data_IF_961403436742
#
_entry.id   IF_961403436742
#
_cell.length_a   1.000
_cell.length_b   1.000
_cell.length_c   1.000
_cell.angle_alpha   90.00
_cell.angle_beta   90.00
_cell.angle_gamma   90.00
#
_symmetry.space_group_name_H-M   'P 1'
#
loop_
_entity.id
_entity.type
_entity.pdbx_description
1 polymer ?
#
# COMPACT_ATOMS: atom_id res chain seq x y z
N UNK A 1 0.19 -11.29 -14.63
CA UNK A 1 -0.46 -10.86 -15.16
C UNK A 1 -0.57 -9.06 -14.64
N UNK A 2 -0.71 -8.05 -15.22
CA UNK A 2 -0.79 -6.88 -14.38
C UNK A 2 -2.12 -6.46 -14.64
N UNK A 3 -2.50 -5.26 -12.95
CA UNK A 3 -3.61 -4.89 -12.65
C UNK A 3 -4.02 -4.03 -13.89
N UNK A 4 -5.19 -3.49 -13.87
CA UNK A 4 -5.46 -2.63 -15.01
C UNK A 4 -5.51 -1.39 -14.05
N UNK A 5 -5.08 -0.27 -14.27
CA UNK A 5 -5.21 0.94 -13.63
C UNK A 5 -6.79 1.13 -12.88
N UNK A 6 -7.86 1.36 -14.02
CA UNK A 6 -9.44 1.26 -13.63
C UNK A 6 -9.63 0.46 -12.85
N UNK A 7 -8.92 -1.32 -12.82
CA UNK A 7 -9.79 -2.00 -11.70
C UNK A 7 -9.13 -2.13 -10.63
N UNK A 8 -7.38 -1.41 -10.28
CA UNK A 8 -6.94 -0.85 -9.20
C UNK A 8 -7.92 0.05 -8.22
N UNK A 9 -7.85 1.42 -9.02
CA UNK A 9 -8.86 2.68 -8.26
C UNK A 9 -10.00 2.07 -8.19
N UNK A 10 -10.29 0.84 -8.47
CA UNK A 10 -11.98 0.54 -8.59
C UNK A 10 -12.01 -0.02 -7.29
N UNK A 11 -11.18 -0.70 -7.23
CA UNK A 11 -10.88 -1.72 -5.65
C UNK A 11 -10.46 -0.69 -4.50
N UNK A 12 -9.55 -0.15 -5.22
CA UNK A 12 -9.51 0.80 -3.98
C UNK A 12 -10.17 1.49 -3.59
N UNK A 13 -10.88 2.20 -4.54
CA UNK A 13 -12.06 3.16 -3.93
C UNK A 13 -13.48 2.75 -3.50
N UNK A 14 -13.53 1.02 -3.63
CA UNK A 14 -14.85 0.36 -3.37
C UNK A 14 -14.38 -0.21 -1.83
N UNK A 15 -12.87 -0.63 -1.34
CA UNK A 15 -12.82 -0.50 0.00
C UNK A 15 -12.42 0.35 0.67
N UNK A 16 -12.29 1.36 0.60
CA UNK A 16 -11.85 3.16 1.55
C UNK A 16 -13.08 3.45 1.23
N UNK A 17 -14.50 3.46 0.51
CA UNK A 17 -15.82 3.89 0.58
C UNK A 17 -15.31 5.42 0.17
N UNK A 18 -14.48 5.80 -0.45
CA UNK A 18 -14.50 7.08 -0.90
C UNK A 18 -15.21 7.64 -2.25
N UNK A 19 -15.36 8.96 -2.38
CA UNK A 19 -16.64 9.50 -3.02
C UNK A 19 -16.29 9.57 -4.49
N UNK A 20 -14.52 9.47 -4.96
CA UNK A 20 -14.30 9.59 -6.16
C UNK A 20 -12.89 8.91 -6.43
N UNK A 21 -12.43 8.64 -7.59
CA UNK A 21 -11.39 7.58 -7.70
C UNK A 21 -10.03 8.86 -7.49
N UNK A 22 -10.57 9.85 -7.40
CA UNK A 22 -9.18 11.08 -6.89
C UNK A 22 -8.79 10.64 -5.68
N UNK A 23 -9.64 10.60 -4.60
CA UNK A 23 -9.21 10.13 -3.69
C UNK A 23 -8.45 8.98 -3.48
N UNK A 24 -9.35 7.85 -4.18
CA UNK A 24 -8.60 6.58 -3.91
C UNK A 24 -7.16 6.39 -4.86
N UNK A 25 -6.81 7.55 -5.81
CA UNK A 25 -5.89 7.86 -6.07
C UNK A 25 -4.53 8.51 -5.20
N UNK A 26 -5.41 9.23 -4.34
CA UNK A 26 -4.20 9.81 -3.82
C UNK A 26 -3.64 9.02 -2.27
N UNK A 27 -4.55 8.37 -2.35
CA UNK A 27 -4.13 7.34 -0.84
C UNK A 27 -3.53 6.14 -1.30
N UNK A 28 -3.58 6.15 -2.63
CA UNK A 28 -2.55 4.95 -3.21
C UNK A 28 -1.43 5.61 -3.55
N UNK A 29 -1.68 7.08 -3.79
CA UNK A 29 0.76 7.55 -3.90
C UNK A 29 1.15 7.58 -2.98
N UNK A 30 0.53 7.65 -1.66
CA UNK A 30 1.45 7.88 -0.89
C UNK A 30 1.42 6.54 0.06
N UNK A 31 0.40 5.92 0.34
CA UNK A 31 0.82 4.44 0.86
C UNK A 31 1.83 3.78 0.07
N UNK A 32 2.05 3.86 -1.44
CA UNK A 32 2.83 2.81 -2.15
C UNK A 32 4.14 3.59 -2.21
N UNK A 33 3.81 5.05 -2.30
CA UNK A 33 5.50 5.49 -2.01
C UNK A 33 5.93 5.15 -0.46
N UNK A 34 5.47 5.12 0.33
CA UNK A 34 5.79 4.41 1.78
C UNK A 34 6.03 3.61 1.37
N UNK A 35 5.68 2.20 1.30
CA UNK A 35 5.55 0.96 0.97
C UNK A 35 6.80 0.63 0.04
N UNK A 36 7.46 1.35 -0.89
CA UNK A 36 8.76 0.86 -1.46
C UNK A 36 9.84 1.22 -1.09
N UNK A 37 9.67 2.47 0.35
CA UNK A 37 10.90 2.84 0.92
C UNK A 37 11.47 1.71 1.88
N UNK A 38 10.15 0.48 1.92
CA UNK A 38 10.34 -0.35 3.02
C UNK A 38 10.34 -1.95 2.30
N UNK A 39 10.64 -1.61 1.08
CA UNK A 39 10.93 -3.09 0.13
C UNK A 39 12.23 -3.35 -0.55
N UNK A 40 12.85 -3.52 -0.57
CA UNK A 40 13.88 -3.66 -1.49
C UNK A 40 14.23 -5.27 -2.21
N UNK A 41 15.25 -4.71 -3.73
CA UNK A 41 15.43 -5.95 -4.32
C UNK A 41 14.78 -6.55 -5.02
N UNK A 42 14.49 -7.61 -5.48
CA UNK A 42 13.26 -8.64 -6.46
C UNK A 42 11.96 -8.29 -5.71
N UNK A 43 12.22 -8.48 -4.31
CA UNK A 43 10.39 -8.52 -3.87
C UNK A 43 9.75 -7.06 -4.38
N UNK A 44 10.57 -6.40 -4.46
CA UNK A 44 9.99 -4.95 -4.95
C UNK A 44 9.29 -4.69 -6.36
N UNK A 45 10.37 -5.08 -6.93
CA UNK A 45 10.02 -5.31 -8.68
C UNK A 45 9.32 -6.66 -9.10
N UNK A 46 9.23 -7.41 -8.24
CA UNK A 46 8.02 -8.44 -8.45
C UNK A 46 6.35 -7.70 -8.00
N UNK A 47 6.69 -7.14 -7.19
CA UNK A 47 5.49 -6.08 -6.83
C UNK A 47 4.93 -5.24 -7.67
N UNK A 48 6.00 -4.63 -8.29
CA UNK A 48 5.82 -3.52 -9.10
C UNK A 48 5.28 -4.22 -10.68
N UNK A 49 6.01 -5.36 -11.02
CA UNK A 49 5.17 -5.81 -11.92
C UNK A 49 3.54 -6.64 -12.21
N UNK A 50 3.03 -6.05 -10.30
CA UNK A 50 2.17 -6.74 -10.75
C UNK A 50 0.47 -5.61 -10.72
N UNK A 51 1.59 -4.51 -10.41
CA UNK A 51 0.35 -2.40 -10.11
C UNK A 51 0.36 -1.93 -11.72
N UNK A 52 -0.40 -1.63 -11.41
CA UNK A 52 -0.49 -0.28 -13.21
C UNK A 52 1.07 0.25 -13.28
N UNK A 53 1.14 0.60 -14.11
CA UNK A 53 2.48 1.56 -14.67
C UNK A 53 2.58 2.72 -13.49
N UNK A 54 1.77 3.46 -13.51
CA UNK A 54 2.00 4.61 -12.78
C UNK A 54 2.06 4.43 -11.48
N UNK A 55 1.66 2.94 -10.63
CA UNK A 55 1.55 2.84 -9.62
C UNK A 55 3.19 2.23 -9.16
N UNK A 56 3.48 1.49 -9.80
CA UNK A 56 5.00 0.89 -10.01
C UNK A 56 5.61 1.63 -10.43
N UNK A 57 5.50 2.26 -10.94
CA UNK A 57 6.88 3.42 -11.04
C UNK A 57 6.98 4.16 -9.57
N UNK A 58 5.54 4.51 -8.90
CA UNK A 58 5.81 4.98 -7.33
C UNK A 58 6.53 4.08 -6.27
N UNK A 59 5.96 2.94 -6.79
CA UNK A 59 6.57 2.17 -5.60
C UNK A 59 8.07 1.95 -5.50
N UNK A 60 8.42 1.84 -7.21
CA UNK A 60 9.84 1.96 -7.61
C UNK A 60 10.79 2.90 -7.15
N UNK A 61 10.38 4.22 -6.75
CA UNK A 61 10.63 5.25 -6.65
C UNK A 61 10.25 6.27 -5.61
N UNK A 62 10.32 5.22 -4.62
CA UNK A 62 10.10 5.75 -2.93
C UNK A 62 10.47 6.85 -2.23
N UNK A 63 9.74 7.61 -1.87
CA UNK A 63 10.09 8.09 -0.73
C UNK A 63 11.32 7.82 0.16
N UNK A 64 12.30 8.47 0.86
CA UNK A 64 13.32 7.73 1.52
C UNK A 64 12.97 8.03 2.75
N UNK A 65 13.57 6.50 3.33
CA UNK A 65 13.08 6.13 4.75
C UNK A 65 14.39 5.92 5.16
N UNK A 66 14.81 6.94 6.35
CA UNK A 66 15.85 6.54 7.22
C UNK A 66 15.71 5.23 7.67
N UNK A 67 15.02 4.52 8.12
CA UNK A 67 14.55 3.77 8.93
C UNK A 67 13.27 2.82 8.77
N UNK A 68 13.14 1.50 8.69
CA UNK A 68 11.56 0.99 9.18
C UNK A 68 11.01 1.18 9.44
N UNK A 69 9.82 1.85 9.53
CA UNK A 69 8.62 2.22 10.23
C UNK A 69 7.97 0.98 10.95
N UNK A 70 7.71 0.89 11.87
CA UNK A 70 6.43 0.27 12.61
C UNK A 70 4.45 1.01 11.93
N UNK A 71 4.17 -0.38 12.31
CA UNK A 71 2.70 0.10 11.84
C UNK A 71 2.10 1.20 12.41
N UNK A 72 2.51 1.38 13.01
CA UNK A 72 1.45 2.69 13.77
C UNK A 72 2.48 3.85 13.01
N UNK A 73 3.61 4.21 12.82
CA UNK A 73 4.45 4.84 12.51
C UNK A 73 4.47 5.23 10.56
N UNK A 74 3.81 4.49 10.24
CA UNK A 74 3.49 4.03 8.97
C UNK A 74 2.20 4.77 9.10
N UNK A 75 1.06 4.62 9.43
CA UNK A 75 0.14 5.21 9.29
C UNK A 75 0.13 6.77 9.61
N UNK A 76 0.75 7.26 10.62
CA UNK A 76 1.42 8.58 10.41
C UNK A 76 2.19 9.23 9.76
N UNK A 77 2.67 8.47 9.22
CA UNK A 77 3.39 9.02 8.09
C UNK A 77 2.37 9.29 6.46
N UNK A 78 1.69 8.49 6.63
CA UNK A 78 0.89 8.83 5.38
C UNK A 78 -0.17 9.90 5.55
N UNK A 79 -0.98 9.75 7.11
CA UNK A 79 -1.68 11.50 7.69
C UNK A 79 -0.84 12.52 7.59
N UNK A 80 0.75 12.47 7.36
CA UNK A 80 0.96 13.81 7.64
C UNK A 80 1.62 14.07 5.59
N UNK A 81 0.85 12.87 4.84
CA UNK A 81 1.57 13.05 3.43
C UNK A 81 -0.04 13.77 2.56
N UNK A 82 -1.16 13.57 3.63
CA UNK A 82 -2.33 13.29 3.15
C UNK A 82 -3.00 14.71 3.48
N UNK A 83 -3.23 16.04 3.20
CA UNK A 83 -4.07 17.31 3.56
C UNK A 83 -5.42 16.71 4.35
N UNK A 84 -5.11 17.27 5.83
CA UNK A 84 -6.63 17.26 6.30
C UNK A 84 -6.34 15.45 6.93
N UNK A 85 -5.98 15.21 6.55
CA UNK A 85 -5.90 13.39 7.44
C UNK A 85 -5.81 13.40 9.01
N UNK A 86 -6.73 12.48 9.71
CA UNK A 86 -6.11 12.19 10.47
C UNK A 86 -5.47 10.67 11.03
N UNK A 87 -4.90 10.40 11.80
CA UNK A 87 -4.31 9.18 12.29
C UNK A 87 -5.38 8.10 11.92
N UNK A 88 -6.81 8.30 12.37
CA UNK A 88 -7.81 7.01 12.29
C UNK A 88 -8.28 7.33 10.50
N UNK A 89 -8.04 8.59 9.73
CA UNK A 89 -8.09 8.65 8.32
C UNK A 89 -7.32 7.87 7.88
N UNK A 90 -6.06 8.21 7.90
CA UNK A 90 -4.73 7.30 7.62
C UNK A 90 -4.72 5.80 7.46
N UNK A 91 -5.23 5.21 8.66
CA UNK A 91 -5.44 3.80 9.12
C UNK A 91 -6.26 3.02 7.86
N UNK A 92 -7.27 3.91 7.88
CA UNK A 92 -8.43 3.42 6.52
C UNK A 92 -8.18 3.93 5.27
N UNK A 93 -7.31 4.35 4.90
CA UNK A 93 -6.69 4.83 3.48
C UNK A 93 -5.54 4.10 3.44
N UNK A 94 -4.68 3.24 4.47
CA UNK A 94 -3.75 2.17 4.71
C UNK A 94 -4.23 1.41 4.39
N UNK A 95 -5.08 0.85 4.86
CA UNK A 95 -5.78 -0.41 5.13
C UNK A 95 -6.20 -0.62 3.70
N UNK A 96 -6.91 0.52 3.17
CA UNK A 96 -7.93 0.08 1.62
C UNK A 96 -7.08 -0.25 0.45
N UNK A 97 -5.81 0.65 0.66
CA UNK A 97 -4.49 0.55 -0.70
C UNK A 97 -4.06 -0.66 -0.04
N UNK A 98 -3.05 -1.13 0.79
CA UNK A 98 -2.77 -2.26 1.31
C UNK A 98 -3.29 -3.31 1.11
N UNK A 99 -4.71 -3.87 0.89
CA UNK A 99 -5.63 -5.13 0.91
C UNK A 99 -5.92 -5.13 -0.58
N UNK A 100 -6.13 -3.87 -1.09
CA UNK A 100 -6.16 -3.97 -2.63
C UNK A 100 -4.46 -4.87 -3.27
N UNK A 101 -3.42 -4.11 -2.70
CA UNK A 101 -2.08 -4.87 -3.14
C UNK A 101 -1.84 -6.11 -2.76
N UNK A 102 -2.69 -6.72 -2.02
CA UNK A 102 -2.64 -8.14 -1.02
C UNK A 102 -3.06 -8.72 -2.72
N UNK A 103 -3.89 -8.41 -2.66
CA UNK A 103 -5.09 -9.23 -4.22
C UNK A 103 -4.07 -9.37 -4.75
N UNK A 104 -3.46 -8.04 -5.55
CA UNK A 104 -2.75 -7.78 -6.96
C UNK A 104 -1.44 -8.93 -6.48
N UNK A 105 -0.93 -8.94 -5.21
CA UNK A 105 0.18 -9.76 -5.31
C UNK A 105 0.25 -11.26 -5.01
N UNK A 106 -0.91 -11.72 -4.73
CA UNK A 106 -0.92 -12.91 -4.57
C UNK A 106 -0.30 -13.68 -3.06
N UNK A 107 -0.74 -14.95 -2.66
CA UNK A 107 -0.29 -14.81 -1.38
C UNK A 107 0.98 -15.81 -1.35
N UNK A 108 2.02 -16.07 -2.35
CA UNK A 108 3.47 -15.98 -2.18
C UNK A 108 4.19 -14.98 -2.08
N UNK A 109 3.58 -14.24 -3.45
CA UNK A 109 4.53 -12.54 -2.73
C UNK A 109 4.18 -11.91 -1.47
N UNK A 110 3.31 -11.96 -1.19
CA UNK A 110 2.75 -10.93 0.00
C UNK A 110 3.43 -11.66 1.37
N UNK A 111 4.08 -13.15 1.26
CA UNK A 111 4.22 -13.67 2.53
C UNK A 111 5.68 -13.63 2.48
N UNK A 112 6.39 -13.05 1.22
CA UNK A 112 7.95 -12.43 1.09
C UNK A 112 7.91 -10.81 1.45
N UNK A 113 6.82 -10.50 0.92
CA UNK A 113 6.70 -8.48 1.32
C UNK A 113 6.25 -8.81 3.15
N UNK A 114 6.06 -9.22 3.38
CA UNK A 114 6.12 -9.35 5.25
C UNK A 114 7.12 -9.94 5.66
N UNK A 115 7.71 -10.72 5.16
CA UNK A 115 9.11 -10.99 5.38
C UNK A 115 10.08 -9.70 5.94
N UNK A 116 10.20 -8.84 5.05
CA UNK A 116 10.71 -7.39 4.81
C UNK A 116 10.24 -6.24 5.59
N UNK A 117 9.24 -6.58 6.01
CA UNK A 117 8.50 -5.57 6.94
C UNK A 117 8.76 -5.78 8.53
N UNK A 118 8.27 -4.97 9.18
CA UNK A 118 8.64 -5.19 10.65
C UNK A 118 7.36 -5.74 11.13
N UNK A 119 7.08 -6.21 12.54
CA UNK A 119 5.88 -7.37 13.08
C UNK A 119 4.89 -6.28 12.71
N UNK A 120 3.54 -7.15 12.46
CA UNK A 120 2.21 -6.53 12.42
C UNK A 120 1.62 -6.04 11.29
N UNK A 121 2.63 -6.00 10.13
CA UNK A 121 2.06 -5.47 8.63
C UNK A 121 1.14 -6.18 8.44
N UNK A 122 0.85 -7.44 8.80
CA UNK A 122 -0.12 -8.64 7.90
C UNK A 122 -1.54 -7.66 8.20
N UNK A 123 -1.66 -7.08 9.32
CA UNK A 123 -2.79 -6.49 9.98
C UNK A 123 -3.15 -4.93 8.63
N UNK A 124 -2.43 -4.57 8.86
CA UNK A 124 -2.48 -3.40 7.20
C UNK A 124 -2.73 -4.28 5.98
N UNK A 125 -2.46 -5.23 5.95
CA UNK A 125 -2.90 -5.48 4.51
C UNK A 125 -4.16 -6.07 4.37
N UNK A 126 -4.37 -6.66 5.54
CA UNK A 126 -5.93 -7.17 5.98
C UNK A 126 -5.82 -8.67 5.65
N UNK A 127 -4.93 -8.94 6.30
CA UNK A 127 -4.62 -10.60 6.07
C UNK A 127 -5.69 -10.87 7.69
N UNK A 128 -6.77 -12.07 7.12
CA UNK A 128 -7.24 -12.30 8.12
C UNK A 128 -6.25 -13.15 9.24
N UNK A 129 -5.99 -13.04 10.02
CA UNK A 129 -5.31 -13.66 10.83
C UNK A 129 -6.30 -14.89 10.78
N UNK A 130 -6.86 -14.83 10.80
CA UNK A 130 -7.43 -15.37 10.99
C UNK A 130 -7.65 -16.21 10.85
N UNK A 131 -8.04 -15.78 10.46
CA UNK A 131 -8.24 -17.27 10.68
C UNK A 131 -8.43 -17.43 10.71
#
# INVERSE_FOLDING_TARGET
MTLRREAFLDHVTERGEYGSRQEAERAARVVLALLGAHLVGEVRAQLAARLPEDFALILLNPLQSAEPLSPERFVRATAAWIEGATDQTAAWDVGAVLSTVADAAGDDLIKQILLQLPAGYDLLFGSPQST
#
